data_IF_538654167478
#
_entry.id   IF_538654167478
#
_cell.length_a   1.000
_cell.length_b   1.000
_cell.length_c   1.000
_cell.angle_alpha   90.00
_cell.angle_beta   90.00
_cell.angle_gamma   90.00
#
_symmetry.space_group_name_H-M   'P 1'
#
loop_
_entity.id
_entity.type
_entity.pdbx_description
1 polymer ?
#
# COMPACT_ATOMS: atom_id res chain seq x y z
N UNK A 1 41.33 -86.90 16.20
CA UNK A 1 40.39 -86.48 17.55
C UNK A 1 39.42 -85.89 16.94
N UNK A 2 37.91 -86.22 16.60
CA UNK A 2 36.75 -85.94 16.51
C UNK A 2 36.57 -85.22 15.30
N UNK A 3 35.59 -85.48 14.50
CA UNK A 3 34.22 -85.25 14.65
C UNK A 3 33.32 -83.32 14.40
N UNK A 4 33.21 -83.07 13.19
CA UNK A 4 32.17 -83.47 12.04
C UNK A 4 31.74 -81.79 11.66
N UNK A 5 30.84 -82.11 10.41
CA UNK A 5 29.59 -81.51 9.89
C UNK A 5 29.88 -80.14 10.01
N UNK A 6 29.50 -79.45 8.25
CA UNK A 6 28.12 -78.57 7.70
C UNK A 6 27.72 -77.84 8.52
N UNK A 7 27.50 -76.68 7.97
CA UNK A 7 26.30 -75.81 8.00
C UNK A 7 26.09 -74.37 7.47
N UNK A 8 25.66 -74.34 6.47
CA UNK A 8 25.64 -72.65 5.64
C UNK A 8 25.00 -71.99 5.77
N UNK A 9 24.68 -70.50 5.94
CA UNK A 9 24.10 -69.46 6.32
C UNK A 9 25.40 -68.62 5.40
N UNK A 10 24.36 -68.06 4.44
CA UNK A 10 24.73 -66.89 2.98
C UNK A 10 24.02 -65.53 4.49
N UNK A 11 24.77 -64.88 4.13
CA UNK A 11 24.03 -63.10 4.08
C UNK A 11 25.18 -62.25 3.06
N UNK A 12 24.65 -62.01 2.39
CA UNK A 12 25.09 -60.90 1.56
C UNK A 12 25.15 -59.63 1.82
N UNK A 13 26.29 -59.13 2.11
CA UNK A 13 26.07 -57.26 2.90
C UNK A 13 26.59 -56.78 1.47
N UNK A 14 25.71 -56.15 0.95
CA UNK A 14 25.41 -55.06 -0.21
C UNK A 14 25.98 -53.91 0.29
N UNK A 15 27.08 -53.87 -0.15
CA UNK A 15 28.25 -52.32 0.27
C UNK A 15 27.61 -51.43 -0.53
N UNK A 16 26.43 -50.55 0.11
CA UNK A 16 26.06 -49.31 -0.94
C UNK A 16 27.30 -48.17 -0.68
N UNK A 17 27.45 -48.11 -1.91
CA UNK A 17 28.55 -46.60 -2.10
C UNK A 17 27.64 -45.64 -1.98
N UNK A 18 27.34 -44.94 -0.82
CA UNK A 18 26.64 -43.86 -0.69
C UNK A 18 27.01 -42.86 -2.21
N UNK A 19 26.19 -42.89 -2.69
CA UNK A 19 26.45 -41.75 -3.54
C UNK A 19 26.18 -40.08 -3.05
N UNK A 20 26.59 -39.39 -2.36
CA UNK A 20 26.47 -38.42 -2.02
C UNK A 20 25.85 -37.07 -3.22
N UNK A 21 24.90 -37.19 -3.03
CA UNK A 21 23.78 -36.04 -4.06
C UNK A 21 24.64 -34.70 -4.14
N UNK A 22 25.21 -34.04 -4.93
CA UNK A 22 25.57 -32.93 -4.70
C UNK A 22 24.56 -32.25 -4.70
N UNK A 23 24.73 -31.77 -3.01
CA UNK A 23 23.39 -30.54 -2.88
C UNK A 23 24.07 -29.40 -4.05
N UNK A 24 23.28 -29.34 -4.85
CA UNK A 24 23.18 -28.12 -5.84
C UNK A 24 23.70 -26.89 -4.93
N UNK A 25 24.38 -26.57 -6.28
CA UNK A 25 25.29 -25.34 -5.38
C UNK A 25 24.33 -23.81 -5.46
N UNK A 26 23.49 -23.64 -4.37
CA UNK A 26 22.66 -22.68 -4.23
C UNK A 26 23.73 -21.12 -5.05
N UNK A 27 23.25 -20.70 -6.31
CA UNK A 27 24.39 -19.69 -6.56
C UNK A 27 24.25 -18.63 -5.42
N UNK A 28 25.50 -18.26 -5.28
CA UNK A 28 25.37 -17.17 -4.49
C UNK A 28 24.44 -15.79 -4.68
N UNK A 29 23.66 -15.58 -3.72
CA UNK A 29 22.55 -14.58 -3.55
C UNK A 29 23.72 -13.27 -3.66
N UNK A 30 23.56 -12.38 -5.08
CA UNK A 30 24.14 -11.70 -5.10
C UNK A 30 23.86 -10.11 -4.34
N UNK A 31 24.53 -9.88 -3.06
CA UNK A 31 24.08 -8.91 -2.51
C UNK A 31 22.96 -7.59 -2.85
N UNK A 32 22.12 -6.82 -3.04
CA UNK A 32 21.21 -5.55 -3.65
C UNK A 32 22.53 -4.81 -3.38
N UNK A 33 22.13 -4.02 -4.19
CA UNK A 33 22.90 -2.54 -4.33
C UNK A 33 22.69 -1.20 -5.23
N UNK A 34 23.23 -0.24 -5.11
CA UNK A 34 22.28 1.16 -5.29
C UNK A 34 23.13 1.44 -6.88
N UNK A 35 23.00 1.70 -7.68
CA UNK A 35 23.03 1.75 -9.29
C UNK A 35 22.89 3.58 -9.40
N UNK A 36 23.31 3.96 -10.38
CA UNK A 36 23.19 5.48 -10.66
C UNK A 36 22.28 5.41 -11.67
N UNK A 37 21.00 6.19 -11.23
CA UNK A 37 19.52 5.89 -11.99
C UNK A 37 19.14 7.82 -11.88
N UNK A 38 18.65 8.55 -13.09
CA UNK A 38 18.37 9.87 -13.40
C UNK A 38 19.35 10.87 -12.48
N UNK A 39 18.68 11.42 -11.64
CA UNK A 39 19.77 12.36 -10.79
C UNK A 39 19.94 11.85 -9.12
N UNK A 40 19.69 10.41 -9.48
CA UNK A 40 19.83 9.46 -8.00
C UNK A 40 20.22 7.80 -8.33
N UNK A 41 20.03 7.53 -7.41
CA UNK A 41 19.84 5.86 -7.16
C UNK A 41 18.71 5.33 -7.63
N UNK A 42 19.27 3.81 -8.06
CA UNK A 42 17.98 3.01 -8.32
C UNK A 42 18.68 1.60 -7.59
N UNK A 43 17.87 1.36 -6.36
CA UNK A 43 18.24 0.19 -6.01
C UNK A 43 18.44 -1.53 -6.56
N UNK A 44 19.08 -2.40 -7.07
CA UNK A 44 19.28 -3.82 -7.74
C UNK A 44 19.64 -4.54 -6.98
N UNK A 45 18.44 -5.86 -7.31
CA UNK A 45 18.50 -7.07 -6.18
C UNK A 45 18.25 -8.37 -7.58
N UNK A 46 18.99 -9.19 -7.79
CA UNK A 46 19.10 -10.84 -8.04
C UNK A 46 18.17 -11.17 -7.72
N UNK A 47 17.21 -11.65 -8.51
CA UNK A 47 15.76 -12.71 -7.90
C UNK A 47 15.86 -13.66 -9.12
N UNK A 48 15.69 -15.23 -8.40
CA UNK A 48 15.21 -16.15 -9.57
C UNK A 48 15.53 -16.00 -10.75
N UNK A 49 17.21 -16.09 -10.98
CA UNK A 49 17.91 -15.42 -12.59
C UNK A 49 17.80 -14.37 -13.09
N UNK A 50 16.95 -13.63 -12.51
CA UNK A 50 16.76 -12.10 -13.12
C UNK A 50 17.41 -10.79 -12.36
N UNK A 51 17.53 -9.87 -12.55
CA UNK A 51 17.31 -8.58 -11.99
C UNK A 51 16.02 -7.95 -11.75
N UNK A 52 15.89 -7.37 -10.59
CA UNK A 52 14.76 -6.64 -10.09
C UNK A 52 15.21 -5.13 -9.80
N UNK A 53 14.12 -4.07 -9.89
CA UNK A 53 14.45 -2.68 -9.25
C UNK A 53 12.71 -2.44 -8.97
N UNK A 54 12.98 -1.74 -8.20
CA UNK A 54 11.12 -0.87 -7.41
C UNK A 54 11.13 0.59 -7.38
N UNK A 55 10.03 0.77 -8.18
CA UNK A 55 9.51 2.15 -7.91
C UNK A 55 8.35 2.11 -6.87
N UNK A 56 8.43 3.34 -6.11
CA UNK A 56 7.58 4.00 -5.28
C UNK A 56 6.82 4.74 -5.75
N UNK A 57 5.62 4.63 -5.90
CA UNK A 57 3.97 5.61 -6.42
C UNK A 57 3.69 6.30 -5.15
N UNK A 58 4.20 7.17 -4.82
CA UNK A 58 3.55 8.53 -4.39
C UNK A 58 1.99 8.69 -4.38
N UNK A 59 1.69 9.04 -3.38
CA UNK A 59 0.18 9.90 -3.43
C UNK A 59 0.46 11.20 -3.72
N UNK A 60 -0.66 11.35 -4.93
CA UNK A 60 -0.77 12.95 -5.49
C UNK A 60 -1.09 13.58 -4.39
N UNK A 61 -1.35 14.87 -4.58
CA UNK A 61 -1.57 16.29 -3.93
C UNK A 61 -3.15 16.11 -3.46
N UNK A 62 -3.16 16.18 -1.90
CA UNK A 62 -3.96 15.81 -0.84
C UNK A 62 -5.19 16.32 -1.31
N UNK A 63 -6.23 15.72 -1.76
CA UNK A 63 -7.12 16.74 -2.60
C UNK A 63 -8.60 15.60 -1.90
N UNK A 64 -9.79 16.26 -2.04
CA UNK A 64 -10.81 16.13 -1.35
C UNK A 64 -11.24 15.30 -2.35
N UNK A 65 -12.08 14.52 -2.44
CA UNK A 65 -12.87 12.94 -2.86
C UNK A 65 -13.71 12.10 -2.37
N UNK A 66 -14.84 11.25 -3.21
CA UNK A 66 -16.17 11.06 -3.05
C UNK A 66 -15.53 9.46 -2.19
N UNK A 67 -15.72 9.06 -1.35
CA UNK A 67 -15.42 7.23 -1.29
C UNK A 67 -16.29 6.39 -2.18
N UNK A 68 -15.55 5.24 -2.02
CA UNK A 68 -16.32 3.98 -2.62
C UNK A 68 -16.48 4.48 -4.65
N UNK A 69 -15.51 5.47 -4.89
CA UNK A 69 -15.56 5.81 -6.38
C UNK A 69 -14.48 4.38 -7.20
N UNK A 70 -15.20 3.54 -8.04
CA UNK A 70 -14.63 2.79 -8.80
C UNK A 70 -13.31 2.97 -9.22
N UNK A 71 -12.92 1.93 -9.35
CA UNK A 71 -11.02 2.09 -9.86
C UNK A 71 -11.32 1.72 -11.14
N UNK A 72 -12.49 1.15 -11.88
CA UNK A 72 -12.81 1.53 -13.00
C UNK A 72 -13.25 2.57 -13.86
N UNK A 73 -13.00 3.33 -14.77
CA UNK A 73 -13.38 4.39 -15.16
C UNK A 73 -13.31 4.66 -16.76
N UNK A 74 -14.41 4.76 -17.55
CA UNK A 74 -14.40 5.03 -18.97
C UNK A 74 -12.82 5.82 -19.16
N UNK A 75 -12.17 5.13 -20.40
CA UNK A 75 -10.99 5.64 -21.19
C UNK A 75 -10.49 6.91 -21.27
N UNK A 76 -11.81 7.91 -21.28
CA UNK A 76 -12.38 9.07 -21.88
C UNK A 76 -12.63 10.39 -20.61
N UNK A 77 -12.70 9.41 -19.47
CA UNK A 77 -12.68 10.27 -18.00
C UNK A 77 -10.99 10.61 -17.86
N UNK A 78 -10.91 11.91 -17.51
CA UNK A 78 -9.62 12.33 -16.79
C UNK A 78 -9.41 11.72 -15.43
N UNK A 79 -8.86 10.55 -15.66
CA UNK A 79 -8.96 9.29 -14.38
C UNK A 79 -7.47 9.69 -13.89
N UNK A 80 -7.57 9.99 -12.45
CA UNK A 80 -5.86 9.84 -11.42
C UNK A 80 -6.26 8.47 -11.05
N UNK A 81 -4.88 7.74 -11.59
CA UNK A 81 -4.66 5.92 -10.94
C UNK A 81 -3.63 5.66 -12.02
N UNK A 82 -3.12 4.43 -11.29
CA UNK A 82 -2.19 4.14 -11.81
C UNK A 82 -2.89 3.28 -13.53
N UNK A 83 -2.07 3.62 -14.79
CA UNK A 83 -2.39 3.10 -15.89
C UNK A 83 -2.56 1.71 -15.95
N UNK A 84 -2.92 0.55 -15.91
CA UNK A 84 -2.76 -0.84 -16.01
C UNK A 84 -2.55 -1.55 -17.15
N UNK A 85 -3.81 -0.90 -18.08
CA UNK A 85 -3.51 -1.22 -19.65
C UNK A 85 -1.77 -0.36 -20.36
N UNK A 86 -1.75 0.80 -20.22
CA UNK A 86 -0.35 1.42 -20.55
C UNK A 86 0.81 0.38 -19.95
N UNK A 87 0.66 0.24 -18.94
CA UNK A 87 1.96 -0.40 -18.61
C UNK A 87 2.13 -2.21 -19.07
N UNK A 88 0.48 -2.58 -19.53
CA UNK A 88 0.77 -4.18 -20.29
C UNK A 88 0.82 -3.85 -21.82
N UNK A 89 0.80 -2.42 -22.47
CA UNK A 89 0.87 -1.76 -23.58
C UNK A 89 2.70 -1.90 -23.52
N UNK A 90 3.66 -1.28 -22.74
CA UNK A 90 4.80 -1.46 -22.84
C UNK A 90 5.36 -2.53 -23.07
N UNK A 91 4.84 -3.49 -22.09
CA UNK A 91 5.22 -4.95 -21.66
C UNK A 91 5.93 -5.61 -23.57
N UNK A 92 4.77 -5.16 -24.22
CA UNK A 92 3.88 -5.42 -25.57
C UNK A 92 5.65 -4.97 -26.60
N UNK A 93 6.39 -3.96 -26.14
CA UNK A 93 6.98 -3.11 -26.93
C UNK A 93 8.16 -4.49 -27.11
N UNK A 94 8.78 -4.49 -28.34
CA UNK A 94 9.99 -5.03 -29.19
C UNK A 94 11.32 -5.04 -27.96
N UNK A 95 11.44 -3.74 -27.54
CA UNK A 95 12.58 -3.41 -26.69
C UNK A 95 12.51 -2.70 -25.17
N UNK A 96 11.41 -3.43 -24.63
CA UNK A 96 10.76 -3.39 -22.86
C UNK A 96 11.68 -3.79 -22.13
N UNK A 97 12.38 -4.91 -22.74
CA UNK A 97 13.37 -5.61 -21.87
C UNK A 97 12.91 -6.32 -20.19
N UNK A 98 11.64 -5.09 -19.67
CA UNK A 98 10.84 -5.67 -18.85
C UNK A 98 10.50 -7.28 -19.31
N UNK A 99 10.19 -8.50 -18.34
CA UNK A 99 9.96 -9.47 -18.44
C UNK A 99 8.65 -9.77 -17.54
N UNK A 100 8.32 -8.86 -16.54
CA UNK A 100 7.43 -8.97 -15.68
C UNK A 100 7.24 -7.34 -15.00
N UNK A 101 6.42 -6.91 -14.75
CA UNK A 101 5.76 -5.98 -14.05
C UNK A 101 4.98 -5.92 -12.47
N UNK A 102 5.18 -6.09 -11.52
CA UNK A 102 4.55 -6.42 -10.39
C UNK A 102 3.94 -4.86 -9.82
N UNK A 103 2.62 -5.16 -9.37
CA UNK A 103 2.07 -3.65 -9.13
C UNK A 103 1.29 -4.78 -7.31
N UNK A 104 2.36 -4.16 -6.44
CA UNK A 104 1.87 -4.02 -5.09
C UNK A 104 1.16 -3.15 -4.58
N UNK A 105 0.45 -3.38 -3.82
CA UNK A 105 -0.61 -2.22 -3.17
C UNK A 105 -0.97 -2.74 -1.56
N UNK A 106 -0.23 -2.59 -0.96
CA UNK A 106 -0.29 -2.29 0.82
C UNK A 106 -1.29 -1.09 1.40
N UNK A 107 -2.54 -1.72 2.00
CA UNK A 107 -2.92 -0.86 2.31
C UNK A 107 -3.64 -0.73 3.81
N UNK A 108 -4.19 -0.29 4.67
CA UNK A 108 -5.48 -0.89 5.51
C UNK A 108 -6.52 0.07 5.88
N UNK A 109 -7.65 -0.22 6.59
CA UNK A 109 -8.56 0.59 7.28
C UNK A 109 -7.80 1.10 8.46
N UNK A 110 -8.46 0.64 9.55
CA UNK A 110 -8.93 0.92 10.82
C UNK A 110 -7.97 0.06 11.75
N UNK A 111 -6.43 0.05 12.10
CA UNK A 111 -6.06 -0.92 12.85
C UNK A 111 -6.23 -1.03 14.40
N UNK A 112 -6.54 -1.88 14.36
CA UNK A 112 -6.24 -2.10 16.56
C UNK A 112 -8.54 -2.01 17.18
N UNK A 113 -8.28 -2.39 18.18
CA UNK A 113 -9.53 -2.37 18.56
C UNK A 113 -10.05 -1.91 19.70
N UNK A 114 -9.26 -0.57 20.16
CA UNK A 114 -9.33 0.62 20.84
C UNK A 114 -10.86 1.43 20.60
N UNK A 115 -11.05 2.11 21.48
CA UNK A 115 -12.28 3.23 21.13
C UNK A 115 -12.08 3.84 19.73
N UNK A 116 -11.35 4.42 19.51
CA UNK A 116 -11.41 5.03 18.60
C UNK A 116 -11.30 4.69 17.36
N UNK A 117 -10.50 3.59 17.02
CA UNK A 117 -10.54 2.26 15.68
C UNK A 117 -11.92 1.88 15.77
N UNK A 118 -12.98 1.77 16.86
CA UNK A 118 -14.53 0.93 16.95
C UNK A 118 -15.21 1.84 16.79
N UNK A 119 -14.95 3.30 17.07
CA UNK A 119 -15.94 4.23 16.64
C UNK A 119 -16.22 4.72 15.38
N UNK A 120 -14.54 4.55 14.82
CA UNK A 120 -14.51 4.72 13.49
C UNK A 120 -14.90 3.83 12.17
N UNK A 121 -14.62 2.59 12.70
CA UNK A 121 -15.02 1.64 11.92
C UNK A 121 -16.99 1.25 11.73
N UNK A 122 -17.19 1.90 13.17
CA UNK A 122 -18.92 2.12 12.74
C UNK A 122 -18.83 3.31 12.27
N UNK A 123 -18.38 4.20 11.87
CA UNK A 123 -18.88 5.44 10.95
C UNK A 123 -18.69 4.53 9.44
N UNK A 124 -17.74 4.14 9.34
CA UNK A 124 -17.13 3.92 7.82
C UNK A 124 -18.17 2.82 7.41
N UNK A 125 -18.54 2.33 8.26
CA UNK A 125 -19.57 0.78 8.02
C UNK A 125 -19.24 -0.15 6.58
N UNK A 126 -19.69 -0.55 5.89
CA UNK A 126 -19.18 -0.89 3.98
C UNK A 126 -18.91 0.21 3.34
N UNK A 127 -18.01 0.85 4.45
CA UNK A 127 -17.40 1.52 2.82
C UNK A 127 -15.66 1.13 2.54
N UNK A 128 -15.40 0.77 1.11
CA UNK A 128 -14.35 0.05 0.66
C UNK A 128 -13.67 1.31 0.97
N UNK A 129 -12.97 1.75 1.82
CA UNK A 129 -12.10 3.12 1.96
C UNK A 129 -10.83 2.04 3.08
N UNK A 130 -9.67 2.20 2.25
CA UNK A 130 -8.46 2.54 2.89
C UNK A 130 -7.68 3.80 3.40
N UNK A 131 -7.90 4.02 4.54
CA UNK A 131 -7.14 5.00 5.27
C UNK A 131 -5.71 5.45 4.95
N UNK A 132 -4.91 4.28 4.38
CA UNK A 132 -3.77 4.32 3.89
C UNK A 132 -3.31 3.31 2.94
N UNK A 133 -2.63 3.68 1.56
CA UNK A 133 -1.98 3.16 0.78
C UNK A 133 -0.80 3.53 0.35
N UNK A 134 -0.02 2.70 0.06
CA UNK A 134 1.52 1.87 -0.37
C UNK A 134 1.55 1.64 -1.81
N UNK A 135 2.04 2.06 -2.66
CA UNK A 135 1.91 1.36 -4.00
C UNK A 135 3.61 1.44 -4.33
N UNK A 136 3.81 -0.37 -4.95
CA UNK A 136 5.04 -0.61 -5.23
C UNK A 136 5.43 -1.23 -6.26
N UNK A 137 5.95 -0.92 -7.90
CA UNK A 137 6.05 -1.33 -8.77
C UNK A 137 7.63 -2.05 -8.86
N UNK A 138 7.38 -3.15 -9.22
CA UNK A 138 8.66 -3.71 -9.47
C UNK A 138 8.69 -4.39 -10.73
N UNK A 139 9.82 -3.70 -11.47
CA UNK A 139 10.11 -4.16 -12.69
C UNK A 139 11.67 -5.07 -13.09
N UNK A 140 10.82 -6.32 -13.64
CA UNK A 140 11.94 -7.70 -13.85
C UNK A 140 12.05 -7.51 -14.94
N UNK A 141 13.33 -7.93 -14.99
CA UNK A 141 14.18 -7.95 -15.85
C UNK A 141 15.23 -9.14 -16.43
N UNK A 142 14.96 -9.98 -17.36
CA UNK A 142 16.13 -11.52 -17.61
C UNK A 142 17.04 -11.49 -18.68
N UNK A 143 17.66 -11.00 -18.23
CA UNK A 143 18.96 -10.95 -19.35
C UNK A 143 19.16 -12.07 -20.64
N UNK A 144 18.66 -13.40 -19.91
CA UNK A 144 18.84 -14.63 -20.61
C UNK A 144 17.72 -14.78 -21.42
N UNK A 145 16.73 -13.94 -20.81
CA UNK A 145 15.22 -14.48 -22.25
C UNK A 145 15.20 -13.29 -23.33
N UNK A 146 16.03 -12.13 -23.43
CA UNK A 146 16.45 -11.23 -24.08
C UNK A 146 17.66 -11.11 -24.46
N UNK A 147 18.71 -11.70 -24.66
CA UNK A 147 19.84 -11.94 -25.26
C UNK A 147 20.58 -10.54 -26.14
N UNK A 148 19.46 -10.39 -27.24
CA UNK A 148 19.86 -9.50 -28.20
C UNK A 148 19.50 -7.99 -28.24
N UNK A 149 18.57 -8.22 -26.92
CA UNK A 149 18.38 -6.63 -26.50
C UNK A 149 19.45 -6.20 -25.11
N UNK A 150 20.06 -7.43 -24.61
CA UNK A 150 20.84 -7.03 -23.60
C UNK A 150 21.99 -6.39 -24.29
N UNK A 151 22.70 -6.98 -25.36
CA UNK A 151 24.02 -6.79 -26.27
C UNK A 151 24.24 -4.95 -26.89
N UNK A 152 22.52 -4.59 -27.10
CA UNK A 152 22.58 -3.46 -27.50
C UNK A 152 23.32 -2.60 -26.25
N UNK A 153 23.30 -2.12 -25.29
CA UNK A 153 23.82 -1.66 -23.70
C UNK A 153 25.16 -2.48 -23.58
N UNK A 154 26.05 -3.17 -24.17
CA UNK A 154 27.03 -3.33 -24.33
C UNK A 154 27.35 -4.80 -23.99
N UNK A 155 28.77 -5.49 -23.48
CA UNK A 155 28.82 -6.92 -22.94
C UNK A 155 29.14 -7.26 -21.34
N UNK A 156 28.16 -8.17 -21.50
CA UNK A 156 28.72 -8.64 -19.89
C UNK A 156 28.12 -8.13 -18.96
N UNK A 157 28.19 -8.61 -17.65
CA UNK A 157 26.95 -8.74 -16.08
C UNK A 157 26.92 -6.88 -16.59
N UNK A 158 27.71 -6.01 -17.25
CA UNK A 158 27.31 -4.32 -16.86
C UNK A 158 26.28 -4.45 -17.63
N UNK A 159 25.89 -4.81 -18.78
CA UNK A 159 24.87 -4.55 -20.20
C UNK A 159 23.79 -5.36 -19.55
N UNK A 160 23.83 -6.28 -18.85
CA UNK A 160 22.41 -6.73 -18.21
C UNK A 160 21.80 -5.75 -17.21
N UNK A 161 22.86 -5.19 -16.59
CA UNK A 161 22.30 -3.86 -15.72
C UNK A 161 22.40 -2.53 -16.19
N UNK A 162 22.62 -2.12 -17.39
CA UNK A 162 22.17 -0.96 -17.94
C UNK A 162 20.89 -1.38 -19.16
N UNK A 163 20.21 -2.98 -19.08
CA UNK A 163 19.33 -3.03 -19.67
C UNK A 163 17.92 -3.02 -18.72
N UNK A 164 18.47 -3.18 -17.55
CA UNK A 164 17.56 -3.53 -16.32
C UNK A 164 17.53 -2.18 -16.18
N UNK A 165 18.50 -1.28 -15.90
CA UNK A 165 17.81 0.06 -15.69
C UNK A 165 16.95 0.92 -16.89
N UNK A 166 17.63 0.82 -18.07
CA UNK A 166 16.76 1.55 -19.24
C UNK A 166 15.27 0.74 -19.37
N UNK A 167 14.88 -0.02 -18.69
CA UNK A 167 13.54 -0.82 -18.60
C UNK A 167 12.83 -0.10 -17.52
N UNK A 168 13.47 -0.13 -16.36
CA UNK A 168 12.91 0.80 -15.29
C UNK A 168 12.53 2.54 -15.45
N UNK A 169 13.54 3.11 -16.39
CA UNK A 169 13.24 4.21 -16.65
C UNK A 169 11.93 4.31 -17.99
N UNK A 170 11.80 3.48 -18.93
CA UNK A 170 10.82 3.59 -19.27
C UNK A 170 9.21 3.35 -18.68
N UNK A 171 9.66 2.95 -17.77
CA UNK A 171 8.06 2.61 -16.61
C UNK A 171 7.86 4.33 -16.21
N UNK A 172 9.11 4.12 -15.52
CA UNK A 172 8.94 6.04 -15.09
C UNK A 172 8.47 6.56 -15.95
N UNK A 173 9.31 6.97 -17.12
CA UNK A 173 8.88 7.13 -18.05
C UNK A 173 7.09 7.36 -18.41
N UNK A 174 6.85 6.08 -18.71
CA UNK A 174 5.31 6.30 -19.05
C UNK A 174 4.58 6.70 -17.98
N UNK A 175 5.08 6.49 -16.56
CA UNK A 175 4.05 6.70 -15.70
C UNK A 175 3.91 8.25 -15.49
N UNK A 176 5.40 9.03 -15.51
CA UNK A 176 5.31 10.34 -15.61
C UNK A 176 4.35 10.83 -16.91
N UNK A 177 4.56 10.29 -17.79
CA UNK A 177 3.54 10.94 -19.41
C UNK A 177 2.05 10.56 -18.73
N UNK A 178 1.88 9.85 -17.95
CA UNK A 178 0.08 9.79 -17.54
C UNK A 178 -0.17 10.68 -16.07
N UNK A 179 1.32 11.69 -15.77
CA UNK A 179 0.99 12.68 -14.96
C UNK A 179 1.20 11.68 -13.46
N UNK A 180 1.71 10.08 -13.51
CA UNK A 180 1.76 9.65 -12.50
C UNK A 180 3.38 9.68 -11.59
N UNK A 181 3.61 10.02 -10.19
CA UNK A 181 5.10 10.26 -10.18
C UNK A 181 5.21 8.66 -9.67
N UNK A 182 7.18 8.49 -9.83
CA UNK A 182 7.48 7.38 -9.50
C UNK A 182 8.72 7.50 -9.33
N UNK A 183 9.25 6.92 -7.89
CA UNK A 183 10.29 7.27 -7.26
C UNK A 183 11.11 6.05 -6.83
N UNK A 184 12.65 5.95 -7.47
CA UNK A 184 13.42 4.52 -7.62
C UNK A 184 13.46 4.42 -6.12
N UNK A 185 13.34 3.57 -5.44
CA UNK A 185 14.01 2.64 -3.69
C UNK A 185 15.35 2.47 -4.35
N UNK A 186 15.86 2.80 -3.36
CA UNK A 186 17.44 1.96 -2.72
C UNK A 186 16.97 0.45 -2.58
N UNK A 187 18.71 -0.07 -2.82
CA UNK A 187 18.99 -1.33 -2.70
C UNK A 187 18.22 -1.84 -0.67
N UNK A 188 18.66 -0.91 -0.41
CA UNK A 188 18.10 -1.48 1.04
C UNK A 188 16.45 -1.16 1.32
N UNK A 189 15.57 -0.43 0.84
CA UNK A 189 14.10 -0.03 0.95
C UNK A 189 13.83 -1.39 -0.56
N UNK A 190 14.01 -2.01 -1.50
CA UNK A 190 13.79 -3.04 -2.19
C UNK A 190 13.99 -4.20 -1.30
N UNK A 191 15.23 -4.20 -0.88
CA UNK A 191 15.27 -5.72 0.26
C UNK A 191 14.26 -5.74 1.59
N UNK A 192 13.69 -4.08 1.92
CA UNK A 192 12.88 -4.46 3.12
C UNK A 192 11.15 -4.57 1.99
N UNK A 193 11.19 -3.95 1.11
CA UNK A 193 9.53 -4.61 0.16
C UNK A 193 9.76 -5.80 -0.29
N UNK A 194 10.63 -6.78 -0.12
CA UNK A 194 10.99 -7.97 -0.71
C UNK A 194 10.69 -8.68 0.57
N UNK A 195 11.03 -8.56 1.80
CA UNK A 195 11.19 -9.09 2.88
C UNK A 195 9.94 -9.00 3.69
N UNK A 196 9.19 -7.81 3.36
CA UNK A 196 7.93 -8.12 3.94
C UNK A 196 6.43 -8.64 2.87
N UNK A 197 6.82 -8.82 1.64
CA UNK A 197 6.17 -9.78 0.96
C UNK A 197 6.60 -10.97 0.83
N UNK A 198 7.43 -11.51 1.35
CA UNK A 198 7.67 -12.77 1.80
C UNK A 198 7.65 -12.86 3.59
N UNK A 199 7.37 -11.99 4.36
CA UNK A 199 7.17 -11.96 5.62
C UNK A 199 5.49 -12.34 5.71
N UNK A 200 4.68 -12.17 4.23
CA UNK A 200 3.16 -12.25 4.14
C UNK A 200 3.42 -13.68 3.51
N UNK A 201 4.50 -14.05 2.98
CA UNK A 201 4.88 -15.69 2.41
C UNK A 201 6.57 -16.18 3.16
N UNK A 202 6.28 -16.77 4.09
CA UNK A 202 7.59 -17.51 4.29
C UNK A 202 7.97 -19.01 4.30
N UNK A 203 8.61 -19.02 3.13
CA UNK A 203 8.82 -20.56 2.30
C UNK A 203 9.38 -20.92 4.08
N UNK A 204 8.77 -22.07 4.24
CA UNK A 204 9.38 -23.26 5.38
C UNK A 204 8.77 -23.45 6.78
N UNK A 205 7.79 -23.71 6.96
CA UNK A 205 7.25 -24.54 7.99
C UNK A 205 6.00 -25.22 7.61
N UNK A 206 5.85 -26.75 7.17
CA UNK A 206 4.73 -27.42 6.84
C UNK A 206 3.53 -27.21 7.86
N UNK A 207 2.48 -26.28 8.07
CA UNK A 207 1.69 -26.06 8.96
C UNK A 207 0.64 -24.92 8.34
N UNK A 208 -0.62 -25.28 7.46
CA UNK A 208 -1.54 -25.02 6.63
C UNK A 208 -2.44 -24.29 7.61
N UNK A 209 -2.63 -22.94 7.15
CA UNK A 209 -2.81 -21.47 8.28
C UNK A 209 -1.46 -21.25 8.10
N UNK A 210 -0.86 -19.86 7.91
CA UNK A 210 0.97 -19.41 8.07
C UNK A 210 0.67 -18.92 9.68
N UNK A 211 0.51 -19.96 10.02
CA UNK A 211 -0.13 -19.18 11.84
C UNK A 211 1.62 -18.30 12.68
N UNK A 212 2.25 -18.48 11.62
CA UNK A 212 3.13 -17.44 12.34
C UNK A 212 3.21 -15.83 11.83
N UNK A 213 2.04 -16.05 10.68
CA UNK A 213 1.60 -14.24 10.04
C UNK A 213 0.86 -14.16 10.46
N UNK A 214 -0.19 -14.98 10.40
CA UNK A 214 -1.90 -15.36 10.20
C UNK A 214 -2.46 -14.02 8.86
N UNK A 215 -1.51 -14.41 7.70
CA UNK A 215 -1.95 -14.07 6.38
C UNK A 215 -2.63 -14.88 5.79
N UNK A 216 -4.54 -14.79 5.30
CA UNK A 216 -4.76 -15.58 4.41
C UNK A 216 -4.87 -14.99 3.14
N UNK A 217 -3.86 -15.87 1.96
CA UNK A 217 -4.31 -15.42 0.44
C UNK A 217 -5.45 -16.04 -0.50
N UNK A 218 -5.99 -15.07 -1.57
CA UNK A 218 -6.99 -15.13 -2.09
C UNK A 218 -6.35 -14.98 -3.63
N UNK A 219 -6.41 -16.15 -4.73
CA UNK A 219 -6.29 -15.69 -5.97
C UNK A 219 -7.80 -14.53 -6.63
N UNK A 220 -7.58 -13.66 -7.60
CA UNK A 220 -8.60 -12.91 -7.75
C UNK A 220 -8.84 -13.40 -9.29
N UNK A 221 -10.07 -14.00 -9.41
CA UNK A 221 -10.29 -14.60 -10.68
C UNK A 221 -11.49 -13.60 -11.83
N UNK A 222 -11.24 -12.85 -12.70
CA UNK A 222 -11.73 -11.88 -12.94
C UNK A 222 -11.49 -12.19 -14.70
N UNK A 223 -12.40 -11.51 -15.41
CA UNK A 223 -12.64 -11.51 -16.88
C UNK A 223 -12.58 -10.56 -17.68
N UNK A 224 -12.14 -9.25 -17.11
CA UNK A 224 -12.10 -8.13 -17.55
C UNK A 224 -11.75 -7.06 -16.07
N UNK A 225 -11.11 -5.93 -16.55
CA UNK A 225 -10.90 -4.72 -15.95
C UNK A 225 -11.95 -4.28 -14.98
N UNK A 226 -12.88 -4.49 -15.67
CA UNK A 226 -14.19 -3.91 -14.41
C UNK A 226 -14.75 -4.91 -13.51
N UNK A 227 -14.29 -6.36 -14.01
CA UNK A 227 -14.67 -7.43 -12.63
C UNK A 227 -12.77 -7.60 -11.69
N UNK A 228 -11.90 -7.58 -12.09
CA UNK A 228 -10.61 -7.54 -11.82
C UNK A 228 -10.71 -6.29 -10.56
N UNK A 229 -11.17 -5.01 -10.62
CA UNK A 229 -11.39 -3.66 -9.88
C UNK A 229 -11.76 -4.17 -9.25
N UNK A 230 -13.37 -4.15 -9.41
CA UNK A 230 -14.11 -4.89 -8.36
C UNK A 230 -14.64 -5.78 -6.96
N UNK A 231 -13.17 -6.79 -7.80
CA UNK A 231 -13.05 -7.50 -6.54
C UNK A 231 -11.25 -7.94 -6.15
N UNK A 232 -10.89 -6.80 -6.24
CA UNK A 232 -9.48 -6.19 -5.49
C UNK A 232 -10.01 -4.79 -5.20
N UNK A 233 -10.94 -3.91 -4.95
CA UNK A 233 -11.82 -3.31 -4.19
C UNK A 233 -12.32 -3.90 -2.87
N UNK A 234 -13.45 -4.58 -3.46
CA UNK A 234 -14.08 -5.15 -2.24
C UNK A 234 -13.09 -5.99 -0.96
N UNK A 235 -11.83 -6.01 -0.98
CA UNK A 235 -10.61 -6.46 0.11
C UNK A 235 -11.07 -5.16 1.21
N UNK A 236 -11.02 -3.87 0.77
CA UNK A 236 -11.13 -2.80 1.71
C UNK A 236 -12.02 -2.72 2.76
N UNK A 237 -12.99 -3.17 2.44
CA UNK A 237 -14.70 -4.11 3.20
C UNK A 237 -14.51 -4.98 3.77
N UNK A 238 -13.61 -5.91 3.55
CA UNK A 238 -13.86 -7.07 4.45
C UNK A 238 -12.67 -7.45 5.46
N UNK A 239 -11.56 -6.73 5.28
CA UNK A 239 -10.20 -6.96 6.30
C UNK A 239 -10.38 -5.96 7.07
N UNK A 240 -9.61 -6.48 8.48
CA UNK A 240 -9.93 -6.17 9.94
C UNK A 240 -8.49 -5.52 10.18
N UNK A 241 -7.31 -6.23 9.41
CA UNK A 241 -6.08 -5.59 9.52
C UNK A 241 -5.48 -5.11 7.95
N UNK A 242 -3.86 -5.52 8.20
CA UNK A 242 -3.46 -5.04 6.67
C UNK A 242 -3.99 -6.13 5.16
N UNK A 243 -3.94 -5.26 4.45
CA UNK A 243 -4.05 -6.31 2.85
C UNK A 243 -3.03 -5.85 2.25
N UNK A 244 -2.69 -6.94 1.25
CA UNK A 244 -1.85 -6.72 -0.06
C UNK A 244 -2.32 -7.20 -1.04
N UNK A 245 -2.88 -6.34 -1.92
CA UNK A 245 -2.94 -6.52 -2.97
C UNK A 245 -1.91 -7.00 -4.08
N UNK A 246 -1.63 -8.21 -5.03
CA UNK A 246 -0.59 -8.13 -5.94
C UNK A 246 -0.78 -8.13 -7.43
N UNK A 247 -1.06 -7.62 -8.33
CA UNK A 247 -0.82 -8.08 -9.76
C UNK A 247 0.24 -7.94 -10.31
N UNK A 248 0.70 -9.09 -10.69
CA UNK A 248 1.85 -9.65 -12.14
C UNK A 248 1.23 -9.43 -13.48
N UNK A 249 1.76 -8.19 -13.80
CA UNK A 249 2.09 -8.23 -15.39
C UNK A 249 2.47 -8.97 -16.29
N UNK A 250 2.60 -9.58 -17.14
CA UNK A 250 3.13 -10.22 -18.06
C UNK A 250 3.23 -10.42 -19.37
N UNK A 251 3.80 -10.39 -20.38
CA UNK A 251 3.86 -10.99 -22.08
C UNK A 251 3.66 -12.37 -22.19
N UNK A 252 2.35 -12.99 -21.96
CA UNK A 252 1.94 -14.35 -22.17
C UNK A 252 1.94 -14.81 -23.65
N UNK A 253 2.12 -15.91 -23.67
CA UNK A 253 2.00 -16.92 -25.04
C UNK A 253 0.92 -16.38 -25.89
N UNK A 254 -0.37 -16.34 -25.53
CA UNK A 254 -1.74 -15.74 -26.14
C UNK A 254 -1.76 -13.99 -26.46
N UNK A 255 -0.48 -13.49 -25.74
CA UNK A 255 -0.68 -12.22 -25.43
C UNK A 255 -0.45 -11.76 -24.06
N UNK A 256 -0.19 -11.05 -23.72
CA UNK A 256 -0.03 -10.10 -22.02
C UNK A 256 -1.23 -10.44 -21.01
N UNK A 257 -1.18 -11.15 -19.74
CA UNK A 257 -1.86 -11.23 -19.13
C UNK A 257 -1.38 -10.80 -17.47
N UNK A 258 -2.75 -10.59 -16.91
CA UNK A 258 -2.58 -10.22 -15.38
C UNK A 258 -3.24 -11.11 -14.75
N UNK A 259 -2.12 -11.56 -13.86
CA UNK A 259 -2.57 -12.21 -12.64
C UNK A 259 -3.22 -11.48 -11.65
N UNK A 260 -3.65 -11.76 -10.45
CA UNK A 260 -3.62 -10.88 -9.24
C UNK A 260 -4.60 -11.90 -8.51
N UNK A 261 -3.90 -11.63 -6.95
CA UNK A 261 -3.81 -11.84 -5.46
C UNK A 261 -4.03 -11.13 -4.61
N UNK A 262 -4.78 -11.00 -3.54
CA UNK A 262 -5.11 -10.68 -2.31
C UNK A 262 -4.31 -11.47 -1.11
N UNK A 263 -3.82 -11.03 -0.05
CA UNK A 263 -3.38 -11.20 1.19
C UNK A 263 -3.92 -10.42 2.01
N UNK A 264 -4.61 -11.11 3.49
CA UNK A 264 -5.17 -10.39 4.36
C UNK A 264 -4.55 -10.92 5.80
N UNK A 265 -4.23 -10.30 6.61
CA UNK A 265 -3.54 -10.58 7.59
C UNK A 265 -4.34 -10.38 8.85
N UNK A 266 -4.96 -11.71 9.01
CA UNK A 266 -6.11 -11.47 10.15
C UNK A 266 -7.02 -11.94 10.10
N UNK A 267 -8.37 -11.62 10.45
CA UNK A 267 -9.59 -12.03 10.11
C UNK A 267 -10.28 -11.45 8.87
N UNK A 268 -11.33 -12.03 8.21
CA UNK A 268 -11.85 -11.15 7.02
C UNK A 268 -13.76 -11.18 7.95
N UNK A 269 -14.00 -9.93 7.77
CA UNK A 269 -15.93 -9.70 8.39
C UNK A 269 -16.01 -10.49 7.33
N UNK A 270 -16.82 -11.53 7.22
CA UNK A 270 -17.51 -12.32 6.83
C UNK A 270 -17.15 -13.37 5.46
N UNK A 271 -17.31 -13.71 4.36
CA UNK A 271 -17.12 -14.40 3.29
C UNK A 271 -16.39 -13.92 2.52
N UNK A 272 -15.73 -14.48 2.12
CA UNK A 272 -14.49 -13.95 0.57
C UNK A 272 -15.50 -13.69 -0.72
N UNK A 273 -15.20 -12.93 -1.48
CA UNK A 273 -16.15 -12.78 -2.74
C UNK A 273 -15.96 -13.98 -3.71
N UNK A 274 -17.11 -13.98 -4.59
CA UNK A 274 -17.12 -14.76 -5.23
C UNK A 274 -16.30 -14.99 -6.56
N UNK A 275 -15.47 -13.55 -6.52
CA UNK A 275 -14.21 -13.66 -7.34
C UNK A 275 -12.57 -14.34 -6.93
N UNK A 276 -13.03 -14.12 -5.56
CA UNK A 276 -11.86 -14.80 -4.66
C UNK A 276 -11.83 -16.26 -4.19
N UNK A 277 -10.58 -17.05 -4.63
CA UNK A 277 -10.42 -18.63 -5.13
C UNK A 277 -9.10 -18.63 -3.49
N UNK A 278 -9.40 -19.25 -2.11
CA UNK A 278 -8.11 -19.43 -1.36
C UNK A 278 -7.09 -19.63 -2.03
N UNK A 279 -5.82 -19.65 -1.72
CA UNK A 279 -4.31 -20.25 -2.57
C UNK A 279 -4.27 -21.31 -1.35
N UNK A 280 -4.21 -22.61 -1.85
CA UNK A 280 -3.52 -23.55 -1.07
C UNK A 280 -2.52 -23.97 -0.77
N UNK A 281 -1.65 -24.04 -0.19
CA UNK A 281 -0.02 -24.28 -0.68
C UNK A 281 0.80 -23.29 -1.10
N UNK A 282 1.87 -24.07 -1.70
CA UNK A 282 3.09 -22.68 -2.68
C UNK A 282 2.18 -23.01 -4.64
N UNK A 283 0.97 -22.12 -4.58
CA UNK A 283 0.68 -21.67 -5.58
C UNK A 283 2.05 -21.07 -6.50
N UNK A 284 2.46 -21.15 -7.44
CA UNK A 284 3.92 -20.73 -8.41
C UNK A 284 2.73 -19.48 -8.72
N UNK A 285 3.24 -17.88 -8.93
CA UNK A 285 2.33 -16.83 -9.50
C UNK A 285 1.63 -17.50 -10.96
N UNK A 286 2.11 -18.27 -11.63
CA UNK A 286 2.30 -19.15 -12.96
C UNK A 286 0.85 -19.60 -13.02
N UNK A 287 -0.14 -20.27 -12.43
CA UNK A 287 -1.29 -20.90 -12.38
C UNK A 287 -2.66 -19.89 -12.26
N UNK A 288 -2.13 -18.49 -12.39
CA UNK A 288 -3.69 -17.56 -11.82
C UNK A 288 -4.69 -17.43 -13.49
N UNK A 289 -5.65 -17.06 -13.32
CA UNK A 289 -7.00 -17.01 -14.26
C UNK A 289 -6.08 -15.40 -14.57
N UNK A 290 -6.04 -15.35 -16.21
CA UNK A 290 -5.51 -14.13 -16.71
C UNK A 290 -6.08 -13.31 -17.46
N UNK A 291 -6.48 -12.01 -16.80
CA UNK A 291 -7.19 -11.08 -17.25
C UNK A 291 -6.51 -10.23 -18.78
N UNK A 292 -6.97 -10.66 -19.69
CA UNK A 292 -6.28 -9.76 -21.14
C UNK A 292 -6.96 -8.58 -21.70
N UNK A 293 -7.90 -8.01 -21.46
CA UNK A 293 -8.37 -6.35 -21.39
C UNK A 293 -8.80 -5.53 -20.19
N UNK A 294 -7.71 -4.73 -19.99
CA UNK A 294 -7.43 -3.92 -18.89
C UNK A 294 -8.32 -2.27 -18.78
N UNK A 295 -8.97 -2.12 -20.73
CA UNK A 295 -8.88 -0.84 -20.75
C UNK A 295 -10.04 -0.33 -20.01
N UNK A 296 -9.85 0.95 -19.39
CA UNK A 296 -10.72 1.56 -18.25
C UNK A 296 -10.16 1.52 -16.96
N UNK A 297 -9.50 -0.11 -16.54
CA UNK A 297 -9.02 0.04 -15.35
C UNK A 297 -7.56 0.60 -15.04
N UNK A 298 -8.17 2.02 -13.19
CA UNK A 298 -7.13 2.15 -12.83
C UNK A 298 -6.93 2.25 -11.56
N UNK A 299 -6.05 1.83 -10.99
CA UNK A 299 -6.02 1.53 -9.32
C UNK A 299 -5.94 2.73 -8.74
N UNK A 300 -6.34 2.87 -7.65
CA UNK A 300 -6.10 3.99 -7.25
C UNK A 300 -4.52 4.13 -6.45
N UNK A 301 -3.93 5.54 -6.74
CA UNK A 301 -3.17 6.01 -6.27
C UNK A 301 -3.14 6.60 -5.08
N UNK A 302 -4.06 7.40 -4.55
CA UNK A 302 -4.05 8.42 -3.64
C UNK A 302 -4.63 7.28 -2.59
N UNK A 303 -4.59 7.62 -1.18
CA UNK A 303 -5.11 7.22 0.00
C UNK A 303 -6.53 7.79 0.48
N UNK A 304 -7.37 7.35 1.27
CA UNK A 304 -8.55 7.68 0.95
C UNK A 304 -8.43 8.96 1.94
N UNK A 305 -7.95 8.74 3.01
CA UNK A 305 -7.53 9.73 4.16
C UNK A 305 -8.76 9.47 4.91
N UNK A 306 -9.10 10.32 5.88
CA UNK A 306 -10.36 10.27 6.98
C UNK A 306 -11.55 11.18 6.34
N UNK A 307 -12.59 10.11 6.74
CA UNK A 307 -13.86 10.82 6.58
C UNK A 307 -14.14 11.78 7.02
N UNK A 308 -14.48 12.93 6.03
CA UNK A 308 -14.47 14.70 7.04
C UNK A 308 -16.29 14.65 6.72
N UNK A 309 -17.39 14.03 5.75
CA UNK A 309 -18.42 14.73 5.67
C UNK A 309 -18.93 13.82 4.63
N UNK A 310 -20.48 14.19 4.11
CA UNK A 310 -20.95 13.41 3.18
C UNK A 310 -21.37 14.86 2.29
N UNK A 311 -21.51 14.87 1.33
CA UNK A 311 -21.81 15.53 -0.08
C UNK A 311 -22.72 15.94 0.18
N UNK A 312 -23.60 17.03 -1.12
CA UNK A 312 -24.96 17.24 -0.95
C UNK A 312 -26.19 15.99 -1.44
N UNK A 313 -25.34 15.31 -2.03
CA UNK A 313 -25.70 13.59 -2.68
C UNK A 313 -25.81 12.84 -1.62
N UNK A 314 -25.66 13.02 -0.55
CA UNK A 314 -25.15 12.11 0.17
C UNK A 314 -23.80 11.34 0.72
N UNK A 315 -23.13 11.13 -0.61
CA UNK A 315 -21.71 10.21 -0.46
C UNK A 315 -20.75 11.42 0.17
N UNK A 316 -19.87 9.89 0.25
CA UNK A 316 -18.89 10.32 2.03
C UNK A 316 -17.41 10.97 1.04
N UNK A 317 -17.31 11.98 1.55
CA UNK A 317 -16.24 12.54 1.14
C UNK A 317 -14.90 12.22 2.36
N UNK A 318 -13.74 11.75 1.34
CA UNK A 318 -12.52 11.76 2.06
C UNK A 318 -11.65 12.79 2.11
N UNK A 319 -10.85 12.80 2.98
CA UNK A 319 -9.29 13.74 2.84
C UNK A 319 -8.34 13.40 3.33
N UNK A 320 -7.31 13.28 3.12
CA UNK A 320 -5.92 13.19 3.21
C UNK A 320 -5.53 14.30 4.03
N UNK A 321 -5.02 14.51 6.01
CA UNK A 321 -4.67 15.19 6.30
C UNK A 321 -3.39 15.14 6.87
N UNK A 322 -2.80 14.01 6.79
CA UNK A 322 -1.69 13.43 7.06
C UNK A 322 -0.91 12.43 6.41
N UNK A 323 0.22 12.51 6.46
CA UNK A 323 1.07 11.97 5.07
C UNK A 323 2.91 12.40 5.13
N UNK A 324 3.47 11.18 4.58
CA UNK A 324 4.96 11.70 4.92
C UNK A 324 5.42 12.91 4.04
N UNK A 325 4.24 13.47 2.79
CA UNK A 325 4.48 14.06 1.91
C UNK A 325 3.46 15.58 1.88
N UNK A 326 3.03 15.35 3.47
CA UNK A 326 1.73 16.33 3.97
C UNK A 326 3.18 16.80 4.68
N UNK A 327 3.66 18.23 4.60
CA UNK A 327 4.27 18.87 5.75
C UNK A 327 3.22 19.55 6.71
N UNK A 328 2.09 19.77 6.13
CA UNK A 328 0.84 20.67 7.04
C UNK A 328 -0.11 20.29 6.46
N UNK A 329 -1.35 20.73 7.53
CA UNK A 329 -2.57 20.59 6.77
C UNK A 329 -3.37 21.49 8.34
N UNK A 330 -4.59 22.35 8.04
CA UNK A 330 -5.20 23.00 8.84
C UNK A 330 -6.75 22.50 8.89
N UNK A 331 -7.27 22.55 10.24
CA UNK A 331 -8.38 22.80 10.22
C UNK A 331 -9.28 24.29 11.23
N UNK A 332 -10.18 25.09 10.70
CA UNK A 332 -10.80 25.69 11.01
C UNK A 332 -12.11 25.69 11.70
N UNK A 333 -12.16 25.69 12.89
CA UNK A 333 -13.65 25.36 13.40
C UNK A 333 -13.57 25.05 14.87
N UNK A 334 -14.81 24.60 15.14
CA UNK A 334 -15.16 24.55 16.91
C UNK A 334 -14.32 23.35 16.68
N UNK A 335 -13.85 23.08 18.14
CA UNK A 335 -12.58 21.89 18.92
C UNK A 335 -13.35 21.14 18.88
N UNK A 336 -14.90 20.38 18.77
CA UNK A 336 -15.52 18.85 18.61
C UNK A 336 -15.14 18.44 17.28
N UNK A 337 -15.09 19.60 16.20
CA UNK A 337 -14.91 19.12 14.76
C UNK A 337 -13.38 18.73 14.71
N UNK A 338 -12.35 19.22 15.09
CA UNK A 338 -10.73 19.16 15.52
C UNK A 338 -10.53 17.83 15.92
N UNK A 339 -11.24 17.50 17.44
CA UNK A 339 -11.36 16.27 18.55
C UNK A 339 -11.70 15.21 17.29
N UNK A 340 -12.44 15.05 16.70
CA UNK A 340 -13.26 14.20 15.81
C UNK A 340 -12.01 14.11 14.71
N UNK A 341 -11.59 14.99 14.01
CA UNK A 341 -10.48 14.86 12.91
C UNK A 341 -9.71 13.95 13.59
N UNK A 342 -9.00 14.66 15.05
CA UNK A 342 -7.49 13.88 15.40
C UNK A 342 -8.06 12.05 15.99
N UNK A 343 -9.25 11.68 16.60
CA UNK A 343 -9.98 10.77 16.44
C UNK A 343 -9.47 9.81 15.21
N UNK A 344 -10.21 10.13 14.01
CA UNK A 344 -10.01 9.70 12.81
C UNK A 344 -8.75 9.59 12.38
N UNK A 345 -7.96 10.12 12.66
CA UNK A 345 -6.20 10.33 12.17
C UNK A 345 -5.74 8.81 13.14
N UNK A 346 -6.16 9.10 14.41
CA UNK A 346 -5.25 8.27 15.41
C UNK A 346 -6.18 6.62 14.75
N UNK A 347 -7.33 6.72 14.26
CA UNK A 347 -8.34 5.36 13.85
C UNK A 347 -7.47 4.88 13.09
N UNK A 348 -7.01 5.82 11.83
CA UNK A 348 -6.33 5.42 10.58
C UNK A 348 -4.69 5.01 11.02
N UNK A 349 -4.84 5.06 12.38
CA UNK A 349 -3.25 4.52 12.39
C UNK A 349 -1.86 5.53 12.24
N UNK A 350 -2.47 7.18 12.60
CA UNK A 350 -1.31 8.04 12.76
C UNK A 350 -1.39 8.38 14.08
N UNK A 351 -0.12 7.90 14.59
CA UNK A 351 0.16 8.40 16.11
C UNK A 351 0.41 10.19 15.93
N UNK A 352 -0.31 10.73 16.89
CA UNK A 352 -0.72 11.59 17.61
C UNK A 352 -0.35 12.42 18.28
N UNK A 353 0.58 13.63 18.27
CA UNK A 353 1.26 14.23 19.41
C UNK A 353 0.61 15.66 19.68
N UNK A 354 -0.40 15.95 20.96
CA UNK A 354 -0.85 17.23 20.78
C UNK A 354 0.00 18.78 21.95
N UNK A 355 0.02 19.30 20.36
CA UNK A 355 0.95 20.68 20.94
C UNK A 355 0.17 21.61 21.43
N UNK A 356 -0.18 22.33 22.87
CA UNK A 356 -1.31 23.07 23.20
C UNK A 356 -1.10 24.00 24.57
N UNK A 357 -1.41 25.19 24.60
CA UNK A 357 -1.09 25.65 25.56
C UNK A 357 -2.44 25.44 26.81
N UNK A 358 -3.63 24.49 26.37
CA UNK A 358 -4.86 24.56 27.04
C UNK A 358 -5.30 23.05 27.20
N UNK A 359 -4.13 22.02 28.06
CA UNK A 359 -4.14 20.75 28.29
C UNK A 359 -5.78 20.33 28.64
N UNK A 360 -6.42 21.00 29.16
CA UNK A 360 -8.03 20.80 29.86
C UNK A 360 -8.85 20.54 28.55
N UNK A 361 -8.43 21.14 27.20
CA UNK A 361 -9.18 20.98 25.60
C UNK A 361 -8.96 19.76 25.85
N UNK A 362 -7.74 18.83 26.24
CA UNK A 362 -7.36 17.52 25.65
C UNK A 362 -7.64 16.49 26.85
N UNK A 363 -7.61 16.82 27.75
CA UNK A 363 -7.55 15.77 28.62
C UNK A 363 -8.76 14.37 28.11
N UNK A 364 -9.65 14.93 28.55
CA UNK A 364 -10.80 14.17 28.22
C UNK A 364 -11.21 13.19 27.08
N UNK A 365 -10.28 13.87 26.19
CA UNK A 365 -10.00 12.61 24.57
C UNK A 365 -8.85 11.90 25.09
N UNK A 366 -8.10 12.37 25.37
CA UNK A 366 -6.70 11.70 25.99
C UNK A 366 -7.18 10.37 26.57
N UNK A 367 -7.72 10.68 27.43
CA UNK A 367 -8.40 9.31 28.50
C UNK A 367 -9.86 8.77 27.59
N UNK A 368 -10.29 9.02 27.24
CA UNK A 368 -11.59 8.33 26.34
C UNK A 368 -10.78 7.29 24.91
N UNK A 369 -9.63 8.19 24.36
CA UNK A 369 -9.10 7.19 23.37
C UNK A 369 -7.65 5.94 24.20
N UNK A 370 -7.60 6.22 25.24
CA UNK A 370 -6.88 5.39 26.06
C UNK A 370 -5.75 4.63 25.46
N UNK A 371 -5.17 5.20 24.60
CA UNK A 371 -4.15 4.93 23.77
C UNK A 371 -2.68 5.86 23.79
N UNK A 372 -2.28 5.73 24.65
CA UNK A 372 -0.38 6.51 24.79
C UNK A 372 0.70 6.62 23.81
N UNK A 373 0.52 5.13 23.10
CA UNK A 373 0.97 4.88 22.14
C UNK A 373 0.95 5.96 20.64
N UNK A 374 -0.97 5.34 20.92
CA UNK A 374 -1.13 6.36 19.78
C UNK A 374 -1.66 8.14 19.31
N UNK A 375 -2.27 8.27 21.03
CA UNK A 375 -2.35 9.79 21.20
C UNK A 375 -1.62 9.68 22.05
N UNK A 376 -1.26 11.40 22.50
CA UNK A 376 -0.56 11.61 23.88
C UNK A 376 -0.19 13.24 23.77
N UNK A 377 -0.68 13.48 24.78
CA UNK A 377 0.31 15.02 25.19
C UNK A 377 1.53 15.38 24.63
N UNK A 378 2.26 16.13 23.88
CA UNK A 378 3.56 16.53 23.44
C UNK A 378 5.01 16.52 24.51
N UNK A 379 5.70 15.37 24.73
CA UNK A 379 6.69 15.02 25.31
C UNK A 379 7.86 14.81 24.65
N UNK A 380 8.01 14.25 23.64
CA UNK A 380 9.03 14.08 22.60
C UNK A 380 9.23 13.96 21.47
N UNK A 381 8.15 14.30 20.47
CA UNK A 381 8.20 14.50 19.35
C UNK A 381 8.04 13.24 18.26
N UNK A 382 7.96 12.22 18.79
CA UNK A 382 7.86 11.07 18.68
C UNK A 382 6.48 10.64 17.53
N UNK A 383 5.35 11.52 17.41
CA UNK A 383 4.06 11.34 16.67
C UNK A 383 4.46 11.73 14.77
N UNK A 384 3.48 10.94 14.12
CA UNK A 384 3.62 11.25 12.94
C UNK A 384 3.14 12.57 12.65
N UNK A 385 1.89 12.54 13.40
CA UNK A 385 0.85 13.84 13.89
C UNK A 385 1.27 14.96 14.67
N UNK A 386 1.67 15.98 14.41
CA UNK A 386 1.58 17.00 15.32
C UNK A 386 0.38 18.39 15.77
N UNK A 387 0.01 17.82 16.32
CA UNK A 387 -1.80 18.83 16.54
C UNK A 387 -1.06 19.74 16.99
N UNK A 388 -0.88 20.92 16.38
CA UNK A 388 -1.05 22.86 16.93
C UNK A 388 -1.83 23.19 17.34
N UNK A 389 -2.66 23.33 19.21
CA UNK A 389 -3.99 23.66 19.47
C UNK A 389 -3.32 25.30 19.09
N UNK A 390 -1.98 26.05 19.70
CA UNK A 390 -1.20 27.12 20.39
C UNK A 390 -1.32 27.92 19.48
N UNK A 391 -2.44 29.52 20.62
CA UNK A 391 -2.83 30.41 20.12
C UNK A 391 -1.82 31.42 19.36
N UNK A 392 -0.68 31.57 20.15
CA UNK A 392 0.53 32.13 20.25
C UNK A 392 1.32 31.24 18.99
N UNK A 393 2.89 30.59 19.35
CA UNK A 393 4.10 30.40 18.92
C UNK A 393 3.72 29.17 18.45
N UNK A 394 3.11 29.39 17.10
CA UNK A 394 2.82 28.33 16.10
C UNK A 394 4.11 27.03 15.97
N UNK A 395 4.20 25.74 15.42
CA UNK A 395 4.96 25.22 15.34
C UNK A 395 5.61 25.49 13.72
N UNK A 396 6.78 25.18 13.50
CA UNK A 396 7.59 25.45 12.02
C UNK A 396 7.75 23.85 11.59
N UNK A 397 7.81 23.97 10.04
CA UNK A 397 7.71 22.62 9.35
C UNK A 397 8.71 21.82 10.50
N UNK A 398 8.60 20.48 10.12
CA UNK A 398 9.27 19.38 10.75
C UNK A 398 9.21 18.67 10.00
N UNK A 399 10.58 18.27 9.23
CA UNK A 399 10.45 17.04 8.32
C UNK A 399 10.17 15.83 8.75
N UNK A 400 9.56 14.97 7.91
CA UNK A 400 9.09 13.77 8.53
C UNK A 400 7.98 13.76 9.24
N UNK A 401 7.26 14.66 9.52
CA UNK A 401 6.20 14.76 10.71
C UNK A 401 4.99 16.19 9.70
N UNK A 402 3.49 15.70 9.60
CA UNK A 402 2.44 16.61 9.09
C UNK A 402 2.36 17.48 10.82
N UNK A 403 2.04 18.94 10.39
CA UNK A 403 1.69 19.66 11.62
C UNK A 403 -0.22 19.92 11.17
N UNK A 404 -0.57 19.39 11.92
CA UNK A 404 -1.96 19.34 12.13
C UNK A 404 -2.34 20.81 12.94
N UNK A 405 -3.24 22.20 12.06
CA UNK A 405 -2.99 23.28 12.63
C UNK A 405 -4.57 23.63 12.96
N UNK A 406 -4.57 24.16 14.08
CA UNK A 406 -6.07 24.38 14.47
C UNK A 406 -6.30 25.82 14.62
N UNK A 407 -7.11 26.29 14.26
CA UNK A 407 -7.30 27.66 14.18
C UNK A 407 -9.40 27.86 14.50
N UNK A 408 -9.25 28.76 15.17
CA UNK A 408 -10.56 29.61 15.68
C UNK A 408 -11.74 29.93 14.82
N UNK A 409 -12.44 29.49 14.09
CA UNK A 409 -13.66 30.04 13.21
C UNK A 409 -13.75 31.28 12.58
N UNK A 410 -13.63 32.31 13.67
CA UNK A 410 -13.22 33.73 13.19
C UNK A 410 -11.77 34.50 12.73
N UNK A 411 -11.56 34.17 11.78
CA UNK A 411 -10.39 34.19 10.97
C UNK A 411 -11.00 34.04 9.63
N UNK A 412 -11.84 35.39 9.32
CA UNK A 412 -11.98 35.30 7.39
C UNK A 412 -11.24 35.66 6.47
N UNK A 413 -9.61 35.41 6.90
CA UNK A 413 -8.54 35.73 5.64
C UNK A 413 -7.58 34.40 5.73
N UNK A 414 -8.10 33.47 6.11
CA UNK A 414 -6.54 32.40 6.13
C UNK A 414 -6.58 31.65 4.99
N UNK A 415 -5.55 32.49 4.19
CA UNK A 415 -5.34 31.32 2.90
C UNK A 415 -4.34 29.79 3.12
N UNK A 416 -4.81 29.01 2.68
CA UNK A 416 -4.19 27.61 3.60
C UNK A 416 -3.17 27.25 2.26
N UNK A 417 -3.17 27.98 0.99
CA UNK A 417 -2.01 28.07 0.01
C UNK A 417 -2.79 26.82 -0.76
N UNK A 418 -1.77 25.73 -0.63
CA UNK A 418 -2.00 24.68 -1.12
C UNK A 418 -1.83 23.18 -0.40
N UNK A 419 -1.82 23.65 1.12
CA UNK A 419 -2.20 22.73 2.33
C UNK A 419 -3.97 21.92 2.20
N UNK A 420 -3.65 20.84 2.34
CA UNK A 420 -5.50 20.13 2.64
C UNK A 420 -6.31 21.25 3.86
N UNK A 421 -7.32 21.47 4.05
CA UNK A 421 -7.70 22.28 4.64
C UNK A 421 -8.95 21.58 4.73
N UNK A 422 -10.06 21.52 6.06
CA UNK A 422 -11.52 21.41 6.77
C UNK A 422 -11.74 23.04 7.25
N UNK A 423 -12.81 23.38 6.76
CA UNK A 423 -13.24 24.98 7.52
C UNK A 423 -14.53 24.62 7.42
N UNK A 424 -14.56 24.55 8.78
CA UNK A 424 -16.03 24.50 9.63
C UNK A 424 -16.80 26.05 8.54
N UNK A 425 -18.52 25.91 8.85
CA UNK A 425 -18.99 26.45 8.17
C UNK A 425 -19.57 27.68 9.37
N UNK A 426 -19.24 29.25 9.60
CA UNK A 426 -19.69 29.77 11.49
C UNK A 426 -21.09 29.90 11.62
N UNK A 427 -22.17 30.17 9.88
CA UNK A 427 -23.44 29.78 10.47
C UNK A 427 -24.04 28.77 10.29
N UNK A 428 -23.43 27.70 10.14
CA UNK A 428 -23.92 26.39 10.52
C UNK A 428 -23.10 25.68 10.92
N UNK A 429 -23.18 25.19 11.83
CA UNK A 429 -21.89 23.96 12.54
C UNK A 429 -22.53 23.03 11.92
N UNK A 430 -23.44 22.07 11.36
CA UNK A 430 -23.26 20.94 10.79
C UNK A 430 -22.62 21.38 9.30
N UNK A 431 -21.94 22.20 8.84
CA UNK A 431 -21.83 21.97 7.36
C UNK A 431 -19.77 23.01 7.49
N UNK A 432 -19.30 22.09 6.83
CA UNK A 432 -18.06 22.61 6.21
C UNK A 432 -17.56 22.34 4.97
N UNK A 433 -16.35 23.36 4.49
CA UNK A 433 -15.87 23.16 3.05
C UNK A 433 -14.86 22.24 3.21
N UNK A 434 -14.17 21.71 2.55
CA UNK A 434 -13.04 20.36 2.32
C UNK A 434 -12.49 20.99 1.22
N UNK A 435 -10.73 21.04 1.17
CA UNK A 435 -10.47 21.90 0.20
C UNK A 435 -9.17 21.20 0.39
N UNK A 436 -8.66 21.14 -1.09
CA UNK A 436 -7.15 20.59 -1.29
C UNK A 436 -6.52 20.20 -2.52
N UNK A 437 -4.99 20.54 -3.19
CA UNK A 437 -4.76 20.06 -4.34
C UNK A 437 -6.16 20.43 -5.66
N UNK A 438 -6.28 22.05 -5.20
CA UNK A 438 -6.93 22.89 -6.64
C UNK A 438 -8.86 22.30 -6.38
N UNK A 439 -9.08 21.74 -5.36
CA UNK A 439 -10.48 20.76 -5.52
C UNK A 439 -10.73 21.43 -3.98
N UNK A 440 -12.19 22.10 -4.10
CA UNK A 440 -13.31 22.24 -2.81
C UNK A 440 -14.58 21.52 -3.28
N UNK A 441 -14.87 20.57 -2.01
CA UNK A 441 -16.33 20.05 -1.96
C UNK A 441 -17.00 20.69 -0.76
N UNK A 442 -18.39 21.43 -0.61
CA UNK A 442 -18.98 21.32 0.42
C UNK A 442 -19.67 20.03 1.29
N UNK A 443 -19.30 19.96 2.64
CA UNK A 443 -19.75 18.79 3.03
C UNK A 443 -20.53 19.04 4.34
N UNK A 444 -21.79 18.07 4.75
CA UNK A 444 -22.21 17.87 5.93
C UNK A 444 -21.78 16.93 6.49
N UNK A 445 -21.35 17.56 7.75
CA UNK A 445 -20.27 16.74 8.49
C UNK A 445 -21.13 15.64 9.22
N UNK A 446 -20.45 14.70 9.45
CA UNK A 446 -20.91 13.33 10.12
C UNK A 446 -20.43 12.70 11.03
N UNK A 447 -21.14 12.07 12.48
CA UNK A 447 -20.13 11.69 13.23
C UNK A 447 -21.70 10.45 13.56
N UNK A 448 -20.69 9.66 14.53
CA UNK A 448 -21.61 8.54 15.25
C UNK A 448 -21.74 8.72 16.62
N UNK A 449 -22.62 8.37 17.50
CA UNK A 449 -22.76 8.35 19.02
C UNK A 449 -21.46 7.93 19.48
N UNK A 450 -20.99 6.94 19.18
CA UNK A 450 -19.74 6.27 19.59
C UNK A 450 -18.79 7.67 19.33
N UNK A 451 -18.64 7.89 18.18
CA UNK A 451 -17.27 9.42 18.15
C UNK A 451 -17.68 10.33 18.73
N UNK A 452 -19.00 10.53 19.04
CA UNK A 452 -19.50 11.69 20.02
C UNK A 452 -19.48 11.61 21.47
N UNK A 453 -19.03 10.05 22.02
CA UNK A 453 -18.96 10.20 23.31
C UNK A 453 -17.11 9.82 23.56
N UNK A 454 -16.18 10.16 22.45
CA UNK A 454 -15.08 10.59 22.78
C UNK A 454 -14.47 11.88 22.36
N UNK A 455 -15.62 12.48 21.78
CA UNK A 455 -15.59 14.12 21.43
C UNK A 455 -15.52 14.59 22.97
N UNK A 456 -17.17 13.85 23.75
CA UNK A 456 -17.10 15.23 24.43
C UNK A 456 -16.87 14.82 26.10
N UNK A 457 -15.95 13.47 26.42
CA UNK A 457 -15.38 13.25 27.33
C UNK A 457 -14.35 13.95 27.10
#
# INVERSE_FOLDING_TARGET
MALQDIGIGRRASTRERGRRRRVGHLEPVRAPFDAPFEDGFAGIRYVGGGLITTLAVPPGSPRPHRLGSSWFAPATSPGAGLPLDSLLQLLRRPDAAATAITVRIRGGGCPGDGPAPTAYRGLLGPLPAAARRSIRLTVRTDPLLHPGLTARYGAGPTAALRASLAATRRVAALLRGCGVSAVPLTAAQVTATELAAAGASAPGSAGYDDAATGTRRYSVSATDGETLCTAMESVWNLAEGPVECTLELRPGDDGPAVCASVGVTGSLCGSPPVHWTPLTGEVPALALPAVRDLAGARLPIDDDGVIVGADPDGRPVGLRLAGPDIARADVVGRLDLVRRIVVRLVAAGHTTAVFTERPERWAGLLDAVADRGMLHAAADGRAQVLLDDRPGARLGPLDGHTILRVHDDADPGFDPGHHPLVRQDSGDPAVAEVSGGGRRIRVRLVATPAEDALVRG
#
